data_IF_182733756309
#
_entry.id   IF_182733756309
#
_cell.length_a   1.000
_cell.length_b   1.000
_cell.length_c   1.000
_cell.angle_alpha   90.00
_cell.angle_beta   90.00
_cell.angle_gamma   90.00
#
_symmetry.space_group_name_H-M   'P 1'
#
loop_
_entity.id
_entity.type
_entity.pdbx_description
1 polymer ?
#
# COMPACT_ATOMS: atom_id res chain seq x y z
N UNK A 1 -1.01 6.23 -38.31
CA UNK A 1 -1.16 7.51 -37.19
C UNK A 1 -1.76 6.95 -35.85
N UNK A 2 -0.83 6.96 -34.85
CA UNK A 2 -1.78 6.61 -33.77
C UNK A 2 -1.86 7.94 -32.85
N UNK A 3 -3.42 8.08 -33.31
CA UNK A 3 -3.77 9.08 -32.29
C UNK A 3 -4.47 8.37 -31.53
N UNK A 4 -4.13 8.83 -29.57
CA UNK A 4 -4.65 8.21 -28.55
C UNK A 4 -6.23 8.72 -28.74
N UNK A 5 -6.90 7.07 -28.38
CA UNK A 5 -8.30 7.40 -28.51
C UNK A 5 -8.53 8.53 -27.58
N UNK A 6 -9.77 9.06 -27.80
CA UNK A 6 -10.57 10.35 -26.62
C UNK A 6 -10.56 9.51 -25.39
N UNK A 7 -10.87 7.92 -25.56
CA UNK A 7 -11.10 7.36 -24.29
C UNK A 7 -9.77 7.08 -23.40
N UNK A 8 -8.70 6.86 -24.19
CA UNK A 8 -7.55 6.66 -23.52
C UNK A 8 -6.95 7.82 -22.54
N UNK A 9 -7.48 9.30 -23.57
CA UNK A 9 -6.95 10.31 -22.88
C UNK A 9 -7.71 10.46 -21.67
N UNK A 10 -9.01 10.00 -21.90
CA UNK A 10 -9.66 10.73 -20.59
C UNK A 10 -9.65 9.06 -19.32
N UNK A 11 -9.36 8.02 -19.95
CA UNK A 11 -8.35 7.34 -18.84
C UNK A 11 -7.15 7.61 -17.71
N UNK A 12 -6.39 8.54 -18.77
CA UNK A 12 -5.51 8.97 -18.43
C UNK A 12 -5.44 10.21 -17.10
N UNK A 13 -6.37 11.11 -17.70
CA UNK A 13 -6.86 12.60 -17.08
C UNK A 13 -7.49 11.36 -15.55
N UNK A 14 -8.81 10.68 -15.78
CA UNK A 14 -9.15 10.33 -14.34
C UNK A 14 -8.54 8.98 -13.50
N UNK A 15 -7.11 8.84 -14.25
CA UNK A 15 -6.45 7.78 -13.50
C UNK A 15 -5.30 8.75 -12.43
N UNK A 16 -4.72 9.72 -13.11
CA UNK A 16 -3.82 11.09 -12.61
C UNK A 16 -4.62 11.72 -11.38
N UNK A 17 -6.20 11.97 -11.66
CA UNK A 17 -6.77 12.58 -10.95
C UNK A 17 -7.22 11.68 -9.57
N UNK A 18 -7.02 10.34 -10.04
CA UNK A 18 -7.64 9.77 -8.72
C UNK A 18 -6.63 9.65 -7.52
N UNK A 19 -4.68 9.55 -8.62
CA UNK A 19 -3.76 9.03 -8.02
C UNK A 19 -3.61 10.56 -7.26
N UNK A 20 -3.41 11.73 -7.85
CA UNK A 20 -3.01 13.05 -7.51
C UNK A 20 -4.31 13.57 -5.71
N UNK A 21 -5.22 13.01 -6.08
CA UNK A 21 -6.19 13.39 -4.99
C UNK A 21 -5.83 12.22 -3.77
N UNK A 22 -5.88 11.41 -3.96
CA UNK A 22 -5.36 10.17 -2.88
C UNK A 22 -3.51 10.68 -2.40
N UNK A 23 -3.15 11.09 -2.87
CA UNK A 23 -2.00 11.47 -2.83
C UNK A 23 -1.58 12.46 -1.95
N UNK A 24 -2.38 13.84 -2.20
CA UNK A 24 -2.51 15.15 -1.78
C UNK A 24 -3.15 15.31 -0.15
N UNK A 25 -4.41 13.87 -0.40
CA UNK A 25 -5.04 13.71 1.05
C UNK A 25 -4.52 13.24 1.91
N UNK A 26 -3.21 11.95 1.68
CA UNK A 26 -2.60 11.38 2.62
C UNK A 26 -1.55 12.45 2.86
N UNK A 27 -1.04 12.77 2.23
CA UNK A 27 -0.52 14.36 2.36
C UNK A 27 -0.23 15.05 3.63
N UNK A 28 -1.29 15.74 3.19
CA UNK A 28 -2.51 17.00 3.94
C UNK A 28 -2.67 15.92 4.99
N UNK A 29 -3.24 15.18 5.51
CA UNK A 29 -3.16 14.25 6.99
C UNK A 29 -1.89 13.89 7.65
N UNK A 30 -0.92 13.03 6.76
CA UNK A 30 0.46 13.10 7.73
C UNK A 30 1.32 14.69 8.29
N UNK A 31 0.94 15.33 7.24
CA UNK A 31 1.63 16.54 7.82
C UNK A 31 0.95 17.12 8.82
N UNK A 32 -0.63 17.41 8.40
CA UNK A 32 -1.23 17.65 9.96
C UNK A 32 -0.67 17.19 11.40
N UNK A 33 -0.86 15.65 11.47
CA UNK A 33 -0.87 15.18 12.31
C UNK A 33 0.39 14.49 12.77
N UNK A 34 1.70 15.17 12.32
CA UNK A 34 3.27 15.32 12.22
C UNK A 34 3.29 16.00 13.24
N UNK A 35 2.72 17.25 13.58
CA UNK A 35 2.95 18.44 14.46
C UNK A 35 1.85 18.09 15.70
N UNK A 36 1.10 17.56 15.94
CA UNK A 36 0.41 16.85 17.13
C UNK A 36 0.90 16.07 17.94
N UNK A 37 1.53 16.66 18.64
CA UNK A 37 1.84 15.75 19.83
C UNK A 37 1.27 14.28 20.30
N UNK A 38 1.86 12.82 20.76
CA UNK A 38 0.56 12.25 21.37
C UNK A 38 1.01 12.33 23.13
N UNK A 39 0.12 12.40 23.84
CA UNK A 39 0.00 12.27 24.99
C UNK A 39 0.78 11.37 25.95
N UNK A 40 0.99 10.20 25.49
CA UNK A 40 2.19 9.27 25.80
C UNK A 40 3.05 9.82 25.91
N UNK A 41 4.09 10.44 25.35
CA UNK A 41 5.01 11.41 24.91
C UNK A 41 6.01 10.05 24.28
N UNK A 42 5.43 8.87 24.18
CA UNK A 42 6.65 7.88 23.31
C UNK A 42 6.86 8.40 22.00
N UNK A 43 8.18 7.61 21.76
CA UNK A 43 8.74 7.74 20.48
C UNK A 43 7.96 6.78 19.36
N UNK A 44 7.67 7.00 18.23
CA UNK A 44 7.23 5.84 17.28
C UNK A 44 7.76 4.28 17.97
N UNK A 45 9.23 4.25 17.47
CA UNK A 45 9.87 3.38 18.23
C UNK A 45 9.30 2.43 19.40
N UNK A 46 9.40 3.36 20.29
CA UNK A 46 8.80 3.11 21.99
C UNK A 46 7.13 2.68 21.82
N UNK A 47 6.78 3.47 21.24
CA UNK A 47 4.97 2.34 20.75
C UNK A 47 5.05 1.34 19.76
N UNK A 48 6.16 1.00 19.06
CA UNK A 48 6.27 -0.01 18.22
C UNK A 48 6.78 -0.98 19.70
N UNK A 49 7.46 -1.16 19.81
CA UNK A 49 7.85 -1.88 21.12
C UNK A 49 7.18 -2.71 21.53
N UNK A 50 6.72 -1.40 22.46
CA UNK A 50 4.91 -1.93 23.63
C UNK A 50 3.82 -2.52 22.66
N UNK A 51 3.66 -1.94 21.47
CA UNK A 51 2.93 -3.17 20.65
C UNK A 51 3.23 -4.16 20.62
N UNK A 52 4.50 -4.68 19.91
CA UNK A 52 5.38 -6.35 20.13
C UNK A 52 5.05 -6.76 21.31
N UNK A 53 5.70 -6.29 22.17
CA UNK A 53 5.03 -7.19 23.39
C UNK A 53 3.40 -7.39 24.00
N UNK A 54 2.91 -6.17 23.83
CA UNK A 54 1.34 -6.45 23.88
C UNK A 54 0.52 -7.66 23.29
N UNK A 55 1.36 -7.70 21.74
CA UNK A 55 1.13 -8.93 21.23
C UNK A 55 1.60 -9.96 21.01
N UNK A 56 2.96 -9.98 21.87
CA UNK A 56 3.59 -11.40 22.42
C UNK A 56 4.68 -11.98 21.28
N UNK A 57 5.25 -10.83 20.47
CA UNK A 57 5.90 -11.14 19.38
C UNK A 57 7.12 -10.19 19.57
N UNK A 58 7.86 -9.96 21.06
CA UNK A 58 8.71 -8.98 20.92
C UNK A 58 10.27 -9.52 21.08
N UNK A 59 10.29 -10.67 20.20
CA UNK A 59 11.27 -11.27 19.27
C UNK A 59 11.67 -10.75 17.96
N UNK A 60 10.48 -9.48 17.88
CA UNK A 60 10.62 -8.81 15.91
C UNK A 60 11.43 -7.36 16.56
N UNK A 61 12.60 -7.28 16.18
CA UNK A 61 13.76 -5.85 16.33
C UNK A 61 12.81 -4.68 15.59
N UNK A 62 13.00 -3.65 16.03
CA UNK A 62 12.78 -2.09 15.75
C UNK A 62 13.83 -1.31 15.00
N UNK A 63 13.80 -1.08 14.02
CA UNK A 63 15.35 -0.76 13.63
C UNK A 63 14.75 1.27 12.95
N UNK A 64 16.06 1.42 12.92
CA UNK A 64 15.51 3.03 12.23
C UNK A 64 16.30 2.88 10.58
N UNK A 65 15.36 3.59 10.02
CA UNK A 65 15.81 3.33 8.30
C UNK A 65 15.97 5.16 8.00
N UNK A 66 16.03 4.59 6.61
CA UNK A 66 16.29 6.09 5.86
C UNK A 66 14.78 6.88 5.78
N UNK A 67 14.86 7.96 5.27
CA UNK A 67 13.72 8.96 4.92
C UNK A 67 12.89 7.91 4.42
N UNK A 68 11.30 7.87 4.59
CA UNK A 68 10.42 7.25 3.51
C UNK A 68 10.35 5.70 4.12
N UNK A 69 11.48 4.61 5.06
CA UNK A 69 11.33 3.39 4.67
C UNK A 69 10.73 3.54 6.24
N UNK A 70 9.11 3.04 6.35
CA UNK A 70 8.65 2.41 7.56
C UNK A 70 7.98 1.29 6.60
N UNK A 71 8.25 -0.31 7.28
CA UNK A 71 8.23 -1.41 6.29
C UNK A 71 8.28 -2.50 7.86
N UNK A 72 7.41 -3.60 7.72
CA UNK A 72 8.05 -4.93 8.63
C UNK A 72 8.53 -6.24 6.79
N UNK A 73 9.91 -6.04 7.51
CA UNK A 73 10.74 -7.55 6.81
C UNK A 73 10.43 -8.84 7.19
N UNK A 74 9.50 -9.37 6.72
CA UNK A 74 9.44 -11.21 7.44
C UNK A 74 10.60 -11.65 7.44
N UNK A 75 11.45 -11.35 6.51
CA UNK A 75 12.87 -12.22 6.10
C UNK A 75 13.51 -12.14 7.50
N UNK A 76 13.85 -11.04 7.92
CA UNK A 76 14.91 -10.55 8.95
C UNK A 76 13.93 -10.35 10.34
N UNK A 77 12.84 -10.71 10.47
CA UNK A 77 11.27 -10.43 11.82
C UNK A 77 11.89 -9.37 12.27
N UNK A 78 11.71 -7.88 11.36
CA UNK A 78 12.26 -6.73 11.95
C UNK A 78 10.93 -5.81 11.72
N UNK A 79 10.98 -4.90 12.05
CA UNK A 79 10.07 -3.73 11.65
C UNK A 79 11.24 -2.25 11.42
N UNK A 80 11.01 -1.73 10.13
CA UNK A 80 12.04 -0.42 9.91
C UNK A 80 11.24 0.55 9.71
N UNK A 81 11.63 1.34 10.59
CA UNK A 81 10.75 2.77 10.68
C UNK A 81 11.61 4.33 10.38
N UNK A 82 11.44 5.19 9.29
CA UNK A 82 11.72 6.12 9.23
C UNK A 82 11.94 7.01 10.26
N UNK A 83 13.53 7.73 9.76
CA UNK A 83 13.76 8.91 11.24
C UNK A 83 12.58 9.35 11.82
N UNK A 84 11.75 10.14 11.22
CA UNK A 84 10.27 10.72 11.84
C UNK A 84 9.49 9.50 12.25
N UNK A 85 9.25 8.70 11.92
CA UNK A 85 8.26 7.93 12.80
C UNK A 85 8.89 7.16 13.53
N UNK A 86 10.87 6.94 13.57
CA UNK A 86 11.24 6.10 14.82
C UNK A 86 11.59 7.10 16.00
N UNK A 87 11.76 8.35 15.86
CA UNK A 87 12.20 9.13 16.82
C UNK A 87 11.15 10.08 17.51
N UNK A 88 10.03 10.27 16.10
CA UNK A 88 8.82 11.53 16.25
C UNK A 88 7.74 10.78 17.56
N UNK A 89 7.19 11.87 17.86
CA UNK A 89 6.41 11.73 19.21
C UNK A 89 5.02 12.32 19.05
N UNK A 90 4.48 12.51 17.91
CA UNK A 90 3.02 12.70 17.18
C UNK A 90 2.29 11.49 16.68
N UNK A 91 1.02 11.80 16.75
CA UNK A 91 -0.29 11.04 16.12
C UNK A 91 0.38 10.44 15.40
N UNK A 92 1.07 10.73 14.07
CA UNK A 92 1.34 10.23 12.99
C UNK A 92 2.61 9.60 13.42
N UNK A 93 3.60 9.35 13.79
CA UNK A 93 4.77 8.32 14.29
C UNK A 93 4.06 7.85 14.94
N UNK A 94 3.62 7.51 16.22
CA UNK A 94 2.91 6.76 16.65
C UNK A 94 1.79 5.45 15.77
N UNK A 95 1.25 6.09 14.64
CA UNK A 95 0.09 6.00 14.10
C UNK A 95 1.34 4.63 12.86
N UNK A 96 2.11 5.19 12.40
CA UNK A 96 2.87 4.91 11.28
C UNK A 96 3.67 3.52 12.22
N UNK A 97 3.95 3.55 13.25
CA UNK A 97 5.14 2.77 13.73
C UNK A 97 4.56 1.23 14.45
N UNK A 98 2.86 1.75 14.70
CA UNK A 98 1.37 0.49 15.12
C UNK A 98 1.20 0.40 14.08
N UNK A 99 1.17 0.89 12.66
CA UNK A 99 0.86 0.13 11.95
C UNK A 99 1.56 -1.13 11.00
N UNK A 100 2.68 -1.12 11.00
CA UNK A 100 4.07 -1.70 10.54
C UNK A 100 4.22 -3.10 11.99
N UNK A 101 3.69 -2.10 12.84
CA UNK A 101 3.50 -4.42 13.93
C UNK A 101 2.33 -4.46 13.49
N UNK A 102 1.73 -4.06 12.90
CA UNK A 102 0.37 -4.50 12.46
C UNK A 102 0.67 -5.57 11.93
N UNK A 103 1.52 -5.24 10.29
CA UNK A 103 2.28 -6.55 9.65
C UNK A 103 3.12 -7.57 10.47
N UNK A 104 3.88 -7.22 11.02
CA UNK A 104 4.16 -8.24 12.29
C UNK A 104 3.43 -8.95 12.78
N UNK A 105 2.30 -8.42 13.65
CA UNK A 105 0.94 -9.29 13.72
C UNK A 105 0.84 -10.06 12.80
N UNK A 106 0.07 -9.96 11.74
CA UNK A 106 -0.49 -10.57 11.02
C UNK A 106 0.43 -11.66 10.46
N UNK A 107 1.53 -11.58 10.21
CA UNK A 107 2.96 -12.58 9.94
C UNK A 107 2.84 -13.74 11.09
N UNK A 108 2.97 -13.42 11.89
CA UNK A 108 2.87 -14.26 13.27
C UNK A 108 1.83 -15.15 13.40
N UNK A 109 0.60 -14.37 13.50
CA UNK A 109 -0.30 -14.67 13.42
C UNK A 109 -0.91 -15.71 11.98
N UNK A 110 0.37 -15.97 11.08
CA UNK A 110 -0.23 -17.01 9.80
C UNK A 110 -1.42 -15.82 9.28
N UNK A 111 -1.92 -14.65 8.74
CA UNK A 111 -2.85 -14.10 8.20
C UNK A 111 -2.84 -14.65 6.98
N UNK A 112 -4.28 -15.28 6.33
CA UNK A 112 -3.80 -15.90 5.05
C UNK A 112 -3.81 -14.56 3.79
N UNK A 113 -4.51 -13.24 3.82
CA UNK A 113 -3.60 -12.23 2.82
C UNK A 113 -2.69 -11.95 2.85
N UNK A 114 -2.06 -11.91 3.61
CA UNK A 114 -0.73 -11.68 4.13
C UNK A 114 0.30 -12.55 3.48
N UNK A 115 0.02 -13.75 3.55
CA UNK A 115 1.04 -15.12 2.95
C UNK A 115 0.41 -15.52 1.37
N UNK A 116 -0.53 -15.00 0.84
CA UNK A 116 -1.24 -15.06 -0.88
C UNK A 116 -0.37 -13.72 -0.95
N UNK A 117 -0.57 -12.58 -0.96
CA UNK A 117 0.53 -11.19 -0.89
C UNK A 117 1.63 -11.44 -1.33
N UNK A 118 2.49 -12.22 0.28
CA UNK A 118 3.79 -12.78 -0.03
C UNK A 118 4.53 -13.50 -1.29
N UNK A 119 3.44 -14.90 -1.03
CA UNK A 119 3.60 -15.68 -2.38
C UNK A 119 3.49 -14.85 -4.04
N UNK A 120 2.43 -13.85 -4.15
CA UNK A 120 2.28 -13.03 -5.16
C UNK A 120 3.55 -12.03 -5.74
N UNK A 121 4.64 -11.76 -4.71
CA UNK A 121 5.50 -10.69 -4.71
C UNK A 121 6.71 -10.59 -6.12
N UNK A 122 7.11 -12.25 -5.94
CA UNK A 122 7.88 -12.76 -6.91
C UNK A 122 7.41 -12.43 -8.74
N UNK A 123 6.45 -13.25 -8.56
CA UNK A 123 5.06 -12.52 -9.92
C UNK A 123 5.07 -11.75 -10.47
N UNK A 124 4.45 -10.51 -9.43
CA UNK A 124 4.27 -9.25 -9.83
C UNK A 124 5.45 -8.58 -10.00
N UNK A 125 6.53 -8.63 -9.12
CA UNK A 125 7.37 -7.77 -9.61
C UNK A 125 8.06 -8.32 -11.10
N UNK A 126 7.87 -10.00 -11.74
CA UNK A 126 8.33 -9.70 -12.92
C UNK A 126 7.40 -8.79 -14.10
N UNK A 127 5.96 -9.48 -13.55
CA UNK A 127 4.91 -8.96 -13.83
C UNK A 127 4.72 -7.49 -14.28
N UNK A 128 5.32 -6.57 -13.40
CA UNK A 128 5.03 -5.10 -13.23
C UNK A 128 6.10 -4.95 -14.18
N UNK A 129 7.17 -5.35 -14.56
CA UNK A 129 8.11 -4.78 -15.51
C UNK A 129 8.17 -5.20 -16.87
N UNK A 130 7.77 -6.30 -16.94
CA UNK A 130 7.37 -6.98 -18.61
C UNK A 130 6.11 -6.41 -18.89
N UNK A 131 5.16 -6.14 -18.46
CA UNK A 131 4.02 -6.44 -19.25
C UNK A 131 3.83 -5.50 -20.39
N UNK A 132 4.80 -4.11 -19.90
CA UNK A 132 4.02 -2.28 -20.79
C UNK A 132 5.22 -3.25 -21.79
N UNK A 133 6.70 -3.53 -21.80
CA UNK A 133 7.37 -4.13 -22.65
C UNK A 133 6.90 -5.62 -24.03
N UNK A 134 5.74 -5.97 -23.19
CA UNK A 134 5.34 -7.19 -24.00
C UNK A 134 4.07 -6.37 -25.17
N UNK A 135 3.35 -5.54 -23.96
CA UNK A 135 2.10 -4.96 -24.78
C UNK A 135 3.12 -4.16 -25.97
N UNK A 136 3.96 -3.01 -25.99
CA UNK A 136 4.28 -2.42 -27.04
C UNK A 136 4.80 -3.44 -27.88
N UNK A 137 5.59 -4.26 -27.86
CA UNK A 137 5.91 -5.60 -28.70
C UNK A 137 4.87 -5.94 -29.61
N UNK A 138 3.67 -6.66 -28.66
CA UNK A 138 2.85 -7.05 -29.49
C UNK A 138 2.21 -6.06 -30.59
N UNK A 139 1.82 -4.52 -30.44
CA UNK A 139 1.38 -3.49 -30.53
C UNK A 139 2.10 -3.11 -31.92
N UNK A 140 3.86 -3.19 -31.93
CA UNK A 140 5.03 -2.79 -32.93
C UNK A 140 4.64 -4.14 -33.97
N UNK A 141 4.75 -5.33 -33.62
CA UNK A 141 5.01 -6.46 -34.55
C UNK A 141 3.61 -7.00 -35.18
N UNK A 142 2.70 -6.20 -34.27
CA UNK A 142 1.13 -6.43 -34.62
C UNK A 142 1.38 -8.64 -34.42
N UNK A 143 1.34 -8.90 -33.21
CA UNK A 143 1.56 -9.94 -32.81
C UNK A 143 0.41 -10.20 -31.19
N UNK A 144 -0.55 -11.07 -31.78
CA UNK A 144 -1.74 -10.69 -30.65
C UNK A 144 -1.58 -11.68 -29.53
N UNK A 145 -0.44 -12.55 -29.81
CA UNK A 145 -0.34 -13.64 -28.33
C UNK A 145 0.36 -12.62 -27.69
N UNK A 146 1.83 -11.81 -28.37
CA UNK A 146 2.09 -10.84 -27.24
C UNK A 146 0.93 -10.11 -26.39
N UNK A 147 0.19 -9.40 -27.02
CA UNK A 147 -0.73 -8.04 -25.90
C UNK A 147 -1.24 -8.89 -25.49
N UNK A 148 -1.71 -10.09 -25.67
CA UNK A 148 -2.89 -10.87 -24.65
C UNK A 148 -1.68 -11.62 -23.73
N UNK A 149 -0.59 -12.04 -23.69
CA UNK A 149 0.64 -12.43 -22.46
C UNK A 149 0.71 -10.93 -21.50
N UNK A 150 0.50 -9.43 -22.13
CA UNK A 150 1.24 -8.45 -21.82
C UNK A 150 -0.62 -8.02 -20.73
N UNK A 151 -1.70 -8.39 -21.41
CA UNK A 151 -3.37 -8.18 -19.92
C UNK A 151 -2.79 -8.77 -19.05
N UNK A 152 -2.19 -10.61 -20.23
CA UNK A 152 -2.26 -11.47 -18.01
C UNK A 152 -1.50 -11.10 -17.40
N UNK A 153 -0.19 -10.52 -17.61
CA UNK A 153 0.23 -10.37 -16.86
C UNK A 153 0.02 -8.82 -15.82
N UNK A 154 -0.39 -8.15 -16.80
CA UNK A 154 -0.79 -6.72 -15.61
C UNK A 154 -2.66 -7.68 -15.14
N UNK A 155 -3.00 -8.62 -15.34
CA UNK A 155 -3.97 -9.06 -14.33
C UNK A 155 -3.66 -9.96 -12.88
N UNK A 156 -2.55 -10.08 -13.11
CA UNK A 156 -1.56 -10.99 -11.75
C UNK A 156 -1.57 -9.10 -10.54
N UNK A 157 -0.94 -7.95 -11.70
CA UNK A 157 -1.12 -6.96 -10.90
C UNK A 157 -2.22 -6.25 -10.19
N UNK A 158 -3.02 -6.64 -10.62
CA UNK A 158 -4.85 -6.24 -10.33
C UNK A 158 -5.11 -7.10 -9.29
N UNK A 159 -4.44 -8.38 -9.35
CA UNK A 159 -5.08 -8.93 -8.24
C UNK A 159 -3.83 -9.00 -6.91
N UNK A 160 -2.48 -8.89 -7.26
CA UNK A 160 -1.99 -8.27 -6.15
C UNK A 160 -2.39 -6.94 -5.50
N UNK A 161 -2.84 -5.88 -5.96
CA UNK A 161 -3.49 -5.20 -5.79
C UNK A 161 -4.86 -5.17 -4.45
N UNK A 162 -5.66 -6.16 -4.94
CA UNK A 162 -6.56 -6.25 -4.58
C UNK A 162 -6.36 -7.31 -3.03
N UNK A 163 -5.49 -8.35 -3.46
CA UNK A 163 -5.14 -8.84 -2.16
C UNK A 163 -4.47 -8.29 -0.93
N UNK A 164 -3.64 -6.52 -1.80
CA UNK A 164 -3.38 -6.02 -0.33
C UNK A 164 -4.40 -5.45 0.28
N UNK A 165 -5.11 -4.93 -0.26
CA UNK A 165 -6.19 -3.99 0.36
C UNK A 165 -6.71 -4.56 1.59
N UNK A 166 -7.05 -6.06 1.73
CA UNK A 166 -7.36 -7.11 3.17
C UNK A 166 -6.12 -6.64 4.34
N UNK A 167 -4.94 -6.97 3.64
CA UNK A 167 -3.38 -6.35 4.16
C UNK A 167 -3.26 -5.45 5.04
N UNK A 168 -4.01 -4.26 4.15
CA UNK A 168 -3.55 -3.04 4.66
C UNK A 168 -4.81 -2.51 5.70
N UNK A 169 -5.93 -2.89 5.59
CA UNK A 169 -6.74 -2.69 6.32
C UNK A 169 -6.74 -3.22 7.68
N UNK A 170 -6.45 -4.59 7.46
CA UNK A 170 -6.37 -5.60 9.20
C UNK A 170 -5.04 -4.79 9.71
N UNK A 171 -4.15 -4.62 9.18
CA UNK A 171 -2.46 -4.00 9.52
C UNK A 171 -3.07 -3.05 10.50
N UNK A 172 -3.95 -1.75 9.89
CA UNK A 172 -4.77 -0.59 10.54
C UNK A 172 -5.19 -0.96 11.49
N UNK A 173 -6.02 -1.80 11.38
CA UNK A 173 -7.52 -2.37 12.76
C UNK A 173 -6.13 -2.48 13.89
N UNK A 174 -5.27 -3.52 13.59
CA UNK A 174 -4.78 -3.54 14.49
C UNK A 174 -4.09 -2.90 15.38
N UNK A 175 -2.97 -1.83 14.99
CA UNK A 175 -2.45 -0.74 15.12
C UNK A 175 -3.98 0.36 15.99
N UNK A 176 -5.49 0.36 15.48
CA UNK A 176 -5.86 1.20 16.00
C UNK A 176 -6.56 0.45 17.68
N UNK A 177 -6.32 -0.96 17.62
CA UNK A 177 -7.11 -1.85 18.61
C UNK A 177 -5.90 -1.64 19.66
N UNK A 178 -5.02 -1.57 19.36
CA UNK A 178 -3.80 -1.29 21.06
C UNK A 178 -4.16 0.12 21.07
N UNK A 179 -4.23 0.93 19.91
CA UNK A 179 -3.89 2.33 20.42
C UNK A 179 -4.98 2.43 21.24
N UNK A 180 -5.97 1.77 21.27
CA UNK A 180 -7.32 2.24 22.31
C UNK A 180 -7.53 1.64 23.48
N UNK A 181 -6.57 0.75 23.65
CA UNK A 181 -6.32 0.18 25.19
C UNK A 181 -4.86 1.16 25.89
N UNK A 182 -4.32 2.23 25.18
CA UNK A 182 -3.53 2.98 25.56
C UNK A 182 -3.64 4.47 26.29
N UNK A 183 -5.24 4.12 26.53
CA UNK A 183 -5.83 5.71 27.24
C UNK A 183 -5.52 6.67 26.84
N UNK A 184 -5.19 6.62 25.46
CA UNK A 184 -5.26 8.20 24.65
C UNK A 184 -6.56 8.56 24.39
N UNK A 185 -6.57 9.98 24.74
CA UNK A 185 -7.64 11.08 24.24
C UNK A 185 -8.60 10.45 22.92
N UNK A 186 -9.98 10.91 23.25
CA UNK A 186 -10.49 10.59 21.93
C UNK A 186 -9.98 11.13 20.33
N UNK A 187 -9.57 12.53 20.94
CA UNK A 187 -8.89 13.41 19.70
C UNK A 187 -7.60 12.74 18.71
N UNK A 188 -6.95 12.23 20.03
CA UNK A 188 -5.72 11.68 19.30
C UNK A 188 -6.16 10.08 18.63
N UNK A 189 -6.95 9.27 19.51
CA UNK A 189 -7.42 8.23 18.34
C UNK A 189 -8.26 8.80 17.56
N UNK A 190 -9.01 9.11 17.22
CA UNK A 190 -9.66 9.72 15.59
C UNK A 190 -8.20 10.89 14.85
N UNK A 191 -7.30 11.16 15.43
CA UNK A 191 -6.20 11.59 14.88
C UNK A 191 -5.62 10.38 14.60
N UNK A 192 -5.00 9.53 15.11
CA UNK A 192 -4.64 7.98 14.11
C UNK A 192 -4.77 7.06 13.54
N UNK A 193 -6.50 7.33 13.65
CA UNK A 193 -7.42 6.78 12.72
C UNK A 193 -7.28 7.62 10.98
N UNK A 194 -7.44 8.57 11.37
CA UNK A 194 -7.53 9.52 10.13
C UNK A 194 -5.97 9.92 9.40
N UNK A 195 -4.91 9.33 10.19
CA UNK A 195 -3.69 8.61 9.13
C UNK A 195 -3.57 7.93 9.22
N UNK A 196 -3.95 6.42 9.11
CA UNK A 196 -4.07 4.88 8.77
C UNK A 196 -5.30 5.10 7.58
N UNK A 197 -6.54 5.48 7.89
CA UNK A 197 -7.24 5.57 6.99
C UNK A 197 -6.87 6.57 5.66
N UNK A 198 -6.09 7.53 5.66
CA UNK A 198 -5.76 7.92 4.63
C UNK A 198 -4.67 7.09 4.37
N UNK A 199 -3.46 6.35 4.98
CA UNK A 199 -2.83 5.94 3.98
C UNK A 199 -3.37 4.49 3.00
N UNK A 200 -4.12 3.82 4.11
CA UNK A 200 -5.12 2.90 3.62
C UNK A 200 -6.00 3.47 1.63
N UNK A 201 -6.48 4.91 2.08
CA UNK A 201 -6.81 5.28 0.88
C UNK A 201 -6.16 5.29 -0.47
N UNK A 202 -4.90 5.33 -0.19
CA UNK A 202 -3.75 5.04 -1.59
C UNK A 202 -3.85 4.16 -1.86
N UNK A 203 -3.71 2.27 -1.19
CA UNK A 203 -4.10 1.51 -1.93
C UNK A 203 -5.13 1.22 -2.61
N UNK A 204 -6.56 2.14 -2.10
CA UNK A 204 -8.07 1.65 -2.94
C UNK A 204 -7.59 2.73 -4.26
N UNK A 205 -6.91 3.84 -4.23
CA UNK A 205 -6.90 4.51 -5.40
C UNK A 205 -5.99 3.18 -5.89
N UNK A 206 -5.04 2.57 -6.13
CA UNK A 206 -3.83 2.14 -6.80
C UNK A 206 -4.99 0.80 -7.22
N UNK A 207 -5.28 0.31 -6.61
CA UNK A 207 -6.86 -0.82 -7.09
C UNK A 207 -7.18 -0.69 -8.09
N UNK A 208 -8.40 1.23 -7.89
CA UNK A 208 -9.23 1.12 -8.64
C UNK A 208 -8.68 1.74 -10.44
N UNK A 209 -7.51 2.68 -9.89
CA UNK A 209 -6.70 2.65 -11.15
C UNK A 209 -6.39 1.41 -12.01
N UNK A 210 -5.59 0.69 -11.40
CA UNK A 210 -5.29 -0.66 -12.00
C UNK A 210 -6.98 -1.67 -12.46
N UNK A 211 -7.69 -1.79 -11.74
CA UNK A 211 -8.89 -2.16 -12.84
C UNK A 211 -9.45 -1.08 -13.68
N UNK A 212 -9.46 -0.01 -13.48
CA UNK A 212 -9.78 0.88 -14.83
C UNK A 212 -8.41 0.64 -16.11
N UNK A 213 -7.54 0.44 -15.76
CA UNK A 213 -6.32 0.46 -17.14
C UNK A 213 -6.66 -1.20 -17.31
N UNK A 214 -6.83 -2.31 -17.08
CA UNK A 214 -6.81 -3.76 -17.02
C UNK A 214 -8.61 -3.55 -17.72
N UNK A 215 -9.42 -3.04 -17.02
CA UNK A 215 -10.98 -2.86 -18.31
C UNK A 215 -10.29 -2.16 -19.46
N UNK A 216 -9.56 -0.98 -19.70
CA UNK A 216 -8.95 -0.48 -21.10
C UNK A 216 -8.25 -1.16 -21.64
N UNK A 217 -7.74 -2.15 -21.43
CA UNK A 217 -6.74 -3.64 -22.37
C UNK A 217 -7.60 -4.18 -23.04
N UNK A 218 -8.54 -4.93 -21.81
CA UNK A 218 -9.60 -5.70 -22.66
C UNK A 218 -10.66 -5.22 -23.58
N UNK A 219 -10.66 -4.36 -23.33
CA UNK A 219 -11.59 -3.61 -24.36
C UNK A 219 -10.65 -3.20 -25.47
N UNK A 220 -9.27 -2.81 -25.49
CA UNK A 220 -8.48 -2.79 -26.53
C UNK A 220 -8.17 -4.36 -27.27
N UNK A 221 -8.57 -5.17 -26.26
CA UNK A 221 -8.19 -6.18 -27.26
C UNK A 221 -9.42 -7.17 -27.84
N UNK A 222 -10.30 -6.82 -27.19
CA UNK A 222 -11.84 -7.30 -28.18
C UNK A 222 -11.98 -6.55 -29.18
N UNK A 223 -11.54 -5.12 -29.33
CA UNK A 223 -11.54 -4.31 -30.90
C UNK A 223 -10.46 -4.63 -31.68
N UNK A 224 -9.33 -5.07 -31.30
CA UNK A 224 -8.51 -5.57 -32.56
C UNK A 224 -9.04 -7.05 -33.06
N UNK A 225 -9.60 -7.94 -32.52
CA UNK A 225 -10.02 -9.49 -32.79
C UNK A 225 -11.61 -8.86 -33.78
N UNK A 226 -12.21 -8.10 -33.78
CA UNK A 226 -13.14 -7.52 -34.87
C UNK A 226 -12.85 -6.82 -35.79
N UNK A 227 -11.84 -6.64 -35.84
CA UNK A 227 -11.29 -5.81 -37.03
C UNK A 227 -10.44 -6.36 -38.39
#
# INVERSE_FOLDING_TARGET
>A
MFGLSNGYLLLIVVTLAIGGLATWYVNSQLKKYTHVPISTGLTGAEAARRMLMYYGIGDVEVHRGGPGQDFFDPRTNSVTLSPDAYAGRSITATATACHEVGHACQYAQGYAPMKIRGALVPVVNLASNAWIFLLMMGIFLNIAGLTTAAIVMYAAVVIFQLVTLPVEFNASQRAMAYMNTTGLPQAEQAGSFNVLRACALTYVAAALTSILQLLWLLCLLYNSDAA
#
